data_IF_605354940641
#
_entry.id   IF_605354940641
#
_cell.length_a   1.000
_cell.length_b   1.000
_cell.length_c   1.000
_cell.angle_alpha   90.00
_cell.angle_beta   90.00
_cell.angle_gamma   90.00
#
_symmetry.space_group_name_H-M   'P 1'
#
loop_
_entity.id
_entity.type
_entity.pdbx_description
1 polymer ?
#
# COMPACT_ATOMS: atom_id res chain seq x y z
N UNK A 1 34.27 9.28 53.19
CA UNK A 1 32.51 8.41 53.23
C UNK A 1 33.13 6.83 53.31
N UNK A 2 32.00 6.09 54.33
CA UNK A 2 32.36 4.77 54.78
C UNK A 2 31.78 3.95 53.87
N UNK A 3 31.87 2.72 53.81
CA UNK A 3 31.77 1.73 52.32
C UNK A 3 30.13 1.44 52.85
N UNK A 4 29.56 1.23 53.74
CA UNK A 4 27.86 1.94 53.65
C UNK A 4 27.52 2.66 52.49
N UNK A 5 27.64 4.13 52.36
CA UNK A 5 27.52 5.40 51.79
C UNK A 5 28.18 4.52 50.10
N UNK A 6 29.33 3.87 49.75
CA UNK A 6 28.97 3.69 48.45
C UNK A 6 28.32 2.67 47.77
N UNK A 7 28.18 1.73 49.28
CA UNK A 7 26.97 0.62 48.56
C UNK A 7 25.69 0.85 48.16
N UNK A 8 25.39 2.05 49.26
CA UNK A 8 23.73 2.24 48.69
C UNK A 8 24.12 3.66 47.75
N UNK A 9 24.97 4.22 47.10
CA UNK A 9 24.90 5.07 46.29
C UNK A 9 24.95 4.11 44.73
N UNK A 10 25.91 3.16 44.54
CA UNK A 10 26.50 1.82 43.36
C UNK A 10 24.40 1.52 43.48
N UNK A 11 23.86 0.90 44.49
CA UNK A 11 22.95 0.08 44.88
C UNK A 11 21.87 1.30 43.99
N UNK A 12 21.49 2.57 44.44
CA UNK A 12 20.77 3.80 43.91
C UNK A 12 21.00 3.77 41.88
N UNK A 13 22.31 4.35 41.89
CA UNK A 13 22.78 3.86 40.60
C UNK A 13 22.08 2.65 39.84
N UNK A 14 22.54 1.65 39.96
CA UNK A 14 21.93 0.47 39.01
C UNK A 14 20.52 0.72 39.29
N UNK A 15 19.76 0.69 40.54
CA UNK A 15 18.15 0.41 40.33
C UNK A 15 17.59 1.46 39.52
N UNK A 16 18.13 3.10 39.22
CA UNK A 16 17.85 3.96 38.32
C UNK A 16 18.46 3.41 36.70
N UNK A 17 19.51 2.33 36.93
CA UNK A 17 19.74 2.48 35.18
C UNK A 17 18.77 0.81 35.18
N UNK A 18 18.43 0.09 35.59
CA UNK A 18 16.88 -0.95 35.42
C UNK A 18 16.18 -0.23 35.31
N UNK A 19 15.54 1.07 35.97
CA UNK A 19 14.39 1.49 35.14
C UNK A 19 14.43 2.64 33.67
N UNK A 20 15.17 1.64 32.91
CA UNK A 20 14.76 2.47 31.53
C UNK A 20 13.52 1.36 30.87
N UNK A 21 12.74 2.49 31.24
CA UNK A 21 11.35 2.08 30.71
C UNK A 21 11.85 1.56 29.21
N UNK A 22 11.45 0.34 29.19
CA UNK A 22 11.21 -0.43 28.02
C UNK A 22 9.92 -0.20 27.35
N UNK A 23 9.96 0.99 26.50
CA UNK A 23 8.60 1.10 26.40
C UNK A 23 7.81 0.59 25.78
N UNK A 24 6.87 -0.02 26.04
CA UNK A 24 5.95 -1.44 25.84
C UNK A 24 5.71 -0.48 24.28
N UNK A 25 6.37 -0.88 22.91
CA UNK A 25 5.72 -0.46 21.66
C UNK A 25 4.48 -1.44 21.32
N UNK A 26 3.24 -0.81 20.83
CA UNK A 26 2.13 -1.70 20.59
C UNK A 26 2.66 -1.73 19.37
N UNK A 27 2.48 -3.43 18.97
CA UNK A 27 2.69 -3.95 17.91
C UNK A 27 1.43 -4.62 17.15
N UNK A 28 0.66 -4.18 16.02
CA UNK A 28 -0.47 -4.20 15.01
C UNK A 28 -0.02 -5.28 14.11
N UNK A 29 -1.07 -5.98 14.68
CA UNK A 29 -0.79 -7.65 13.30
C UNK A 29 -2.62 -7.74 12.91
N UNK A 30 -2.75 -8.01 11.61
CA UNK A 30 -3.88 -8.32 11.02
C UNK A 30 -3.76 -8.90 9.83
N UNK A 31 -4.88 -9.82 9.69
CA UNK A 31 -4.73 -10.29 8.47
C UNK A 31 -6.20 -10.37 7.89
N UNK A 32 -6.90 -9.93 6.76
CA UNK A 32 -7.80 -9.81 6.27
C UNK A 32 -8.56 -9.87 4.92
N UNK A 33 -9.47 -11.30 5.63
CA UNK A 33 -9.68 -11.92 4.35
C UNK A 33 -10.90 -12.84 5.07
N UNK A 34 -12.38 -13.49 4.61
CA UNK A 34 -12.56 -12.24 3.31
C UNK A 34 -12.48 -10.75 3.58
N UNK A 35 -12.57 -10.14 2.87
CA UNK A 35 -12.83 -8.41 2.94
C UNK A 35 -14.20 -8.20 3.15
N UNK A 36 -14.21 -7.33 4.25
CA UNK A 36 -14.94 -7.06 5.40
C UNK A 36 -15.36 -5.30 4.97
N UNK A 37 -16.62 -4.70 4.67
CA UNK A 37 -16.84 -3.49 4.14
C UNK A 37 -16.53 -2.15 5.52
N UNK A 38 -16.43 -3.16 6.56
CA UNK A 38 -16.10 -1.94 7.66
C UNK A 38 -14.87 -1.90 8.26
N UNK A 39 -14.13 -2.56 7.48
CA UNK A 39 -12.82 -2.49 7.82
C UNK A 39 -11.39 -1.12 6.96
N UNK A 40 -12.40 -0.99 5.45
CA UNK A 40 -11.99 0.37 4.49
C UNK A 40 -13.00 1.27 4.65
N UNK A 41 -12.07 2.16 4.30
CA UNK A 41 -12.67 3.48 3.15
C UNK A 41 -12.81 3.29 2.21
N UNK A 42 -13.37 3.03 1.49
CA UNK A 42 -13.49 3.55 -0.48
C UNK A 42 -13.66 4.44 -0.79
N UNK A 43 -13.43 4.95 -1.84
CA UNK A 43 -13.12 6.29 -2.78
C UNK A 43 -13.48 5.99 -4.27
N UNK A 44 -14.14 6.57 -4.77
CA UNK A 44 -14.09 6.42 -6.28
C UNK A 44 -14.71 5.21 -6.50
N UNK A 45 -14.20 4.54 -7.79
CA UNK A 45 -14.86 3.11 -8.38
C UNK A 45 -14.70 2.19 -7.38
N UNK A 46 -13.82 2.25 -5.96
CA UNK A 46 -13.32 0.82 -5.33
C UNK A 46 -14.59 0.47 -4.63
N UNK A 47 -15.00 -0.74 -4.69
CA UNK A 47 -16.23 -1.74 -4.03
C UNK A 47 -15.81 -2.90 -3.66
N UNK A 48 -16.73 -3.17 -2.62
CA UNK A 48 -16.46 -4.52 -2.51
C UNK A 48 -17.22 -5.76 -3.24
N UNK A 49 -16.55 -6.90 -3.95
CA UNK A 49 -17.52 -7.68 -5.12
C UNK A 49 -16.87 -8.93 -5.21
N UNK A 50 -17.55 -9.95 -5.39
CA UNK A 50 -17.11 -11.28 -5.11
C UNK A 50 -16.33 -11.70 -3.85
N UNK A 51 -15.87 -11.18 -2.86
CA UNK A 51 -15.39 -11.69 -1.57
C UNK A 51 -13.68 -11.04 -1.43
N UNK A 52 -13.96 -10.30 -3.12
CA UNK A 52 -12.75 -9.16 -3.29
C UNK A 52 -12.91 -7.89 -2.72
N UNK A 53 -11.28 -6.69 -2.38
CA UNK A 53 -11.39 -5.53 -2.40
C UNK A 53 -11.34 -5.12 -4.22
N UNK A 54 -12.11 -4.54 -4.73
CA UNK A 54 -12.08 -4.28 -6.44
C UNK A 54 -11.59 -2.58 -6.48
N UNK A 55 -11.09 -2.15 -6.91
CA UNK A 55 -10.56 -0.79 -7.04
C UNK A 55 -10.98 0.25 -8.16
N UNK A 56 -11.16 -1.18 -9.24
CA UNK A 56 -11.46 -0.39 -10.66
C UNK A 56 -12.67 -1.71 -10.99
N UNK A 57 -13.61 -1.10 -12.20
CA UNK A 57 -14.51 -2.46 -12.37
C UNK A 57 -14.08 -3.22 -13.32
N UNK A 58 -14.63 -4.26 -12.83
CA UNK A 58 -13.84 -5.26 -14.33
C UNK A 58 -14.71 -6.37 -14.68
N UNK A 59 -16.00 -5.95 -14.56
CA UNK A 59 -17.46 -6.52 -15.17
C UNK A 59 -17.86 -5.75 -16.04
N UNK A 60 -18.76 -6.58 -17.21
CA UNK A 60 -19.61 -6.24 -18.19
C UNK A 60 -20.94 -6.38 -17.32
N UNK A 61 -21.04 -6.87 -16.00
CA UNK A 61 -22.07 -6.58 -15.55
C UNK A 61 -21.99 -5.00 -14.61
N UNK A 62 -21.00 -4.50 -14.28
CA UNK A 62 -20.56 -3.00 -13.64
C UNK A 62 -20.92 -1.91 -14.85
N UNK A 63 -20.26 -2.34 -16.06
CA UNK A 63 -20.43 -1.66 -16.96
C UNK A 63 -21.88 -1.29 -17.76
N UNK A 64 -22.84 -2.55 -17.61
CA UNK A 64 -24.19 -2.33 -18.18
C UNK A 64 -25.37 -1.96 -17.01
N UNK A 65 -25.17 -2.09 -15.78
CA UNK A 65 -26.17 -2.49 -14.74
C UNK A 65 -26.31 -0.64 -14.52
N UNK A 66 -24.70 -0.43 -13.49
CA UNK A 66 -24.14 0.52 -12.99
C UNK A 66 -24.07 1.65 -13.43
N UNK A 67 -23.75 1.57 -15.22
CA UNK A 67 -23.15 2.80 -16.45
C UNK A 67 -22.18 3.20 -16.11
N UNK A 68 -21.02 2.21 -15.39
CA UNK A 68 -19.78 2.40 -14.73
C UNK A 68 -19.11 2.51 -16.08
N UNK A 69 -18.13 3.37 -16.79
CA UNK A 69 -17.43 3.33 -17.82
C UNK A 69 -15.89 2.32 -17.29
N UNK A 70 -15.47 1.63 -17.93
CA UNK A 70 -14.39 0.45 -17.82
C UNK A 70 -13.10 1.38 -17.99
N UNK A 71 -13.39 2.39 -18.15
CA UNK A 71 -11.81 3.33 -18.70
C UNK A 71 -12.01 4.82 -18.13
N UNK A 72 -10.58 5.09 -17.79
CA UNK A 72 -10.20 6.07 -17.03
C UNK A 72 -10.76 6.11 -15.45
N UNK A 73 -10.70 5.08 -15.16
CA UNK A 73 -11.46 4.89 -13.37
C UNK A 73 -9.92 4.56 -12.76
N UNK A 74 -10.11 5.33 -11.04
CA UNK A 74 -9.06 5.05 -9.75
C UNK A 74 -10.15 4.79 -9.13
N UNK A 75 -9.84 4.13 -8.41
CA UNK A 75 -10.06 3.55 -7.09
C UNK A 75 -9.10 3.84 -5.82
N UNK A 76 -9.61 3.53 -4.78
CA UNK A 76 -8.73 3.85 -3.52
C UNK A 76 -9.68 3.20 -2.40
N UNK A 77 -9.30 2.56 -1.55
CA UNK A 77 -9.33 1.31 -0.37
C UNK A 77 -8.61 2.20 1.01
N UNK A 78 -8.59 2.69 1.85
CA UNK A 78 -7.69 2.85 3.25
C UNK A 78 -8.29 2.15 4.10
N UNK A 79 -7.54 1.50 4.96
CA UNK A 79 -7.99 1.30 6.15
C UNK A 79 -8.89 2.24 7.15
N UNK A 80 -9.23 2.08 7.87
CA UNK A 80 -10.57 3.29 8.57
C UNK A 80 -9.65 3.43 10.02
N UNK A 81 -8.92 2.71 10.31
CA UNK A 81 -7.75 2.88 11.71
C UNK A 81 -6.54 3.81 11.09
N UNK A 82 -6.40 4.81 11.31
CA UNK A 82 -4.75 5.74 11.19
C UNK A 82 -3.61 4.46 12.16
N UNK A 83 -2.38 4.82 11.70
CA UNK A 83 -1.04 4.30 12.20
C UNK A 83 -0.08 5.21 12.74
N UNK A 84 0.85 5.41 13.52
CA UNK A 84 1.49 6.36 13.90
C UNK A 84 2.85 5.65 13.18
N UNK A 85 3.18 6.45 12.03
CA UNK A 85 4.61 6.19 11.56
C UNK A 85 5.72 6.51 11.86
N UNK A 86 5.59 7.47 12.54
CA UNK A 86 6.97 8.56 13.17
C UNK A 86 5.87 9.00 14.53
N UNK A 87 6.93 9.33 15.46
CA UNK A 87 6.95 9.78 17.10
C UNK A 87 8.35 11.00 17.00
N UNK A 88 8.11 12.15 16.59
CA UNK A 88 8.56 13.45 17.10
C UNK A 88 7.72 14.07 18.60
N UNK A 89 9.37 14.21 19.00
CA UNK A 89 9.13 15.23 20.73
C UNK A 89 10.33 16.02 20.71
N UNK A 90 10.20 17.81 20.11
CA UNK A 90 11.37 18.34 20.82
C UNK A 90 11.22 19.56 22.39
N UNK A 91 11.72 18.76 23.26
CA UNK A 91 11.30 19.51 24.20
C UNK A 91 12.77 20.47 24.66
N UNK A 92 12.84 21.35 25.78
CA UNK A 92 14.31 21.45 26.00
C UNK A 92 15.04 20.65 26.58
N UNK A 93 15.15 19.45 27.21
CA UNK A 93 16.13 18.08 28.16
C UNK A 93 15.42 17.05 26.96
N UNK A 94 14.14 16.98 26.15
CA UNK A 94 14.29 15.55 25.37
C UNK A 94 14.31 16.00 23.50
N UNK A 95 14.24 14.58 22.96
CA UNK A 95 14.17 14.94 21.98
C UNK A 95 14.26 13.27 21.43
N UNK A 96 13.02 12.99 21.01
CA UNK A 96 12.28 11.84 20.32
C UNK A 96 12.22 11.70 19.33
N UNK A 97 12.75 11.21 18.64
CA UNK A 97 12.35 10.77 16.94
C UNK A 97 12.66 9.05 16.78
N UNK A 98 11.04 8.66 16.71
CA UNK A 98 10.98 7.45 16.41
C UNK A 98 9.99 7.00 14.90
N UNK A 99 10.62 5.84 14.27
CA UNK A 99 9.95 5.68 13.10
C UNK A 99 9.36 4.20 13.25
N UNK A 100 8.29 3.64 13.27
CA UNK A 100 7.64 2.48 13.04
C UNK A 100 8.20 1.52 11.92
N UNK A 101 8.93 0.29 12.32
CA UNK A 101 9.10 -0.51 11.32
C UNK A 101 7.46 -1.47 10.91
N UNK A 102 7.80 -1.66 9.53
CA UNK A 102 6.39 -2.48 9.33
C UNK A 102 6.05 -3.04 8.00
N UNK A 103 5.96 -4.24 7.76
CA UNK A 103 5.68 -5.32 6.20
C UNK A 103 4.30 -5.25 6.20
N UNK A 104 3.88 -5.28 4.57
CA UNK A 104 2.55 -5.44 4.53
C UNK A 104 2.61 -6.87 3.19
N UNK A 105 1.73 -7.22 3.25
CA UNK A 105 1.42 -8.47 1.89
C UNK A 105 0.19 -8.58 1.64
N UNK A 106 0.11 -8.59 0.30
CA UNK A 106 -1.11 -8.78 -0.09
C UNK A 106 -0.93 -9.02 -1.20
N UNK A 107 -2.46 -9.77 -1.85
CA UNK A 107 -2.41 -11.05 -3.11
C UNK A 107 -3.55 -10.02 -3.99
N UNK A 108 -2.73 -9.60 -5.06
CA UNK A 108 -4.02 -9.14 -5.99
C UNK A 108 -3.52 -9.69 -7.66
N UNK A 109 -4.49 -9.38 -8.40
CA UNK A 109 -4.39 -9.98 -9.46
C UNK A 109 -5.13 -8.97 -10.99
N UNK A 110 -4.66 -8.49 -12.13
CA UNK A 110 -5.43 -7.29 -12.87
C UNK A 110 -5.44 -8.20 -13.96
N UNK A 111 -6.90 -7.64 -14.44
CA UNK A 111 -7.98 -8.79 -15.24
C UNK A 111 -8.49 -7.84 -16.37
N UNK A 112 -7.58 -7.77 -17.22
CA UNK A 112 -8.44 -7.04 -18.03
C UNK A 112 -9.59 -7.75 -18.99
N UNK A 113 -10.77 -6.86 -19.77
CA UNK A 113 -11.37 -7.40 -19.99
C UNK A 113 -11.87 -7.11 -21.60
N UNK A 114 -11.41 -8.26 -22.40
CA UNK A 114 -11.73 -8.13 -23.30
C UNK A 114 -10.59 -8.76 -24.72
N UNK A 115 -10.66 -8.41 -25.48
CA UNK A 115 -9.85 -8.86 -26.85
C UNK A 115 -9.66 -7.53 -27.55
N UNK A 116 -8.35 -7.12 -27.54
CA UNK A 116 -7.35 -6.35 -27.90
C UNK A 116 -7.74 -4.57 -26.88
N UNK A 117 -7.87 -4.89 -25.81
CA UNK A 117 -7.57 -3.60 -24.84
C UNK A 117 -6.42 -3.91 -24.33
N UNK A 118 -5.67 -2.84 -24.08
CA UNK A 118 -4.44 -2.64 -23.37
C UNK A 118 -4.88 -3.00 -21.73
N UNK A 119 -4.18 -3.91 -21.26
CA UNK A 119 -4.28 -4.13 -19.64
C UNK A 119 -3.39 -2.96 -18.82
N UNK A 120 -4.31 -2.16 -17.79
CA UNK A 120 -3.75 -0.86 -17.17
C UNK A 120 -4.69 0.17 -16.44
N UNK A 121 -3.94 0.98 -15.17
CA UNK A 121 -2.46 1.21 -15.62
C UNK A 121 -1.51 0.46 -14.71
N UNK A 122 -2.39 -0.29 -13.21
CA UNK A 122 -1.52 -0.43 -12.32
C UNK A 122 -2.44 -0.50 -11.18
N UNK A 123 -1.48 -0.62 -10.29
CA UNK A 123 -1.68 -0.88 -8.72
C UNK A 123 -0.70 -0.14 -7.58
N UNK A 124 -1.17 0.39 -6.37
CA UNK A 124 -0.17 1.28 -5.36
C UNK A 124 -0.63 0.57 -4.07
N UNK A 125 0.33 0.43 -2.99
CA UNK A 125 0.44 0.43 -1.88
C UNK A 125 0.67 1.53 -1.54
N UNK A 126 -0.13 2.52 -0.44
CA UNK A 126 0.12 3.89 -0.42
C UNK A 126 0.05 4.23 1.11
N UNK A 127 1.10 4.78 1.90
CA UNK A 127 1.09 5.67 3.22
C UNK A 127 0.94 7.08 2.28
N UNK A 128 -0.09 7.76 3.49
CA UNK A 128 -0.59 9.03 3.38
C UNK A 128 -1.61 9.39 4.81
N UNK A 129 -1.56 10.91 4.88
CA UNK A 129 -2.09 11.55 6.28
C UNK A 129 -3.64 10.88 6.26
N UNK A 130 -3.72 10.38 7.05
CA UNK A 130 -5.45 9.94 7.96
C UNK A 130 -6.90 10.95 7.08
N UNK A 131 -6.37 12.42 7.33
CA UNK A 131 -6.91 12.85 6.90
C UNK A 131 -7.10 12.87 4.96
N UNK A 132 -5.84 12.64 4.54
CA UNK A 132 -6.04 12.65 2.63
C UNK A 132 -6.22 11.44 2.30
N UNK A 133 -7.65 10.66 2.47
CA UNK A 133 -7.85 9.23 1.65
C UNK A 133 -8.69 10.08 0.45
N UNK A 134 -9.19 10.49 -0.01
CA UNK A 134 -9.90 11.02 -1.42
C UNK A 134 -8.56 10.89 -2.40
N UNK A 135 -8.78 10.39 -3.65
CA UNK A 135 -8.46 10.51 -4.84
C UNK A 135 -8.84 11.94 -4.81
N UNK A 136 -7.41 12.34 -5.78
CA UNK A 136 -7.09 13.69 -6.27
C UNK A 136 -8.48 13.51 -8.13
N UNK A 137 -8.72 14.43 -8.20
CA UNK A 137 -9.32 14.68 -9.58
C UNK A 137 -8.81 14.60 -10.81
N UNK A 138 -9.48 13.55 -11.62
CA UNK A 138 -8.60 13.07 -12.73
C UNK A 138 -7.42 12.12 -12.67
N UNK A 139 -7.18 11.71 -11.41
CA UNK A 139 -6.19 10.43 -10.95
C UNK A 139 -5.85 9.24 -11.98
N UNK A 140 -6.96 9.18 -12.43
CA UNK A 140 -6.80 8.02 -13.09
C UNK A 140 -5.81 7.72 -14.95
N UNK A 141 -5.38 6.67 -15.53
CA UNK A 141 -4.55 6.46 -16.28
C UNK A 141 -3.17 6.41 -15.76
N UNK A 142 -2.09 7.10 -16.15
CA UNK A 142 -0.93 6.80 -15.96
C UNK A 142 -0.53 7.77 -14.69
N UNK A 143 -1.81 8.56 -13.99
CA UNK A 143 -1.53 8.71 -12.24
C UNK A 143 -2.15 8.16 -11.47
N UNK A 144 -2.30 6.53 -11.50
CA UNK A 144 -2.73 5.24 -11.11
C UNK A 144 -3.53 5.92 -9.41
N UNK A 145 -4.15 6.83 -9.89
CA UNK A 145 -4.80 7.71 -8.02
C UNK A 145 -3.67 8.14 -7.12
N UNK A 146 -2.49 7.97 -7.88
CA UNK A 146 -1.87 8.42 -7.07
C UNK A 146 -1.44 10.47 -6.93
N UNK A 147 -1.98 10.65 -8.11
CA UNK A 147 -1.04 12.14 -8.33
C UNK A 147 -2.40 12.81 -9.55
N UNK A 148 -2.57 14.35 -9.90
CA UNK A 148 -3.03 14.46 -11.24
C UNK A 148 -1.76 15.59 -11.55
N UNK A 149 -2.50 16.09 -12.77
CA UNK A 149 -1.31 17.04 -13.77
C UNK A 149 -1.35 18.20 -12.71
N UNK A 150 -1.73 18.55 -11.95
CA UNK A 150 -1.42 20.03 -10.66
C UNK A 150 -1.02 19.49 -9.76
N UNK A 151 -1.25 18.20 -9.35
CA UNK A 151 -0.81 18.00 -7.92
C UNK A 151 0.97 17.14 -7.75
N UNK A 152 0.97 16.73 -9.54
CA UNK A 152 2.43 16.05 -9.54
C UNK A 152 3.64 16.86 -8.95
N UNK A 153 4.56 15.73 -8.20
CA UNK A 153 5.58 16.60 -7.56
C UNK A 153 5.03 17.60 -6.04
N UNK A 154 3.88 17.92 -6.04
CA UNK A 154 3.73 18.71 -4.53
C UNK A 154 4.06 17.89 -3.83
N UNK A 155 4.83 18.53 -2.55
CA UNK A 155 5.01 17.86 -1.31
C UNK A 155 3.91 18.04 -0.47
N UNK A 156 2.90 18.67 -0.53
CA UNK A 156 1.49 18.72 0.01
C UNK A 156 0.71 17.73 -0.22
N UNK A 157 0.89 16.75 -0.91
CA UNK A 157 0.32 15.61 -1.17
C UNK A 157 1.02 14.67 0.29
N UNK A 158 1.67 14.54 0.91
CA UNK A 158 2.24 13.80 1.38
C UNK A 158 1.74 12.61 1.33
N UNK A 159 2.46 11.49 0.46
CA UNK A 159 2.09 10.79 -0.36
C UNK A 159 3.76 9.95 -0.01
N UNK A 160 3.79 8.18 0.03
CA UNK A 160 4.64 7.38 0.28
C UNK A 160 4.16 6.45 -0.90
N UNK A 161 4.00 6.14 -1.79
CA UNK A 161 3.64 4.73 -2.29
C UNK A 161 5.20 3.49 -3.18
N UNK A 162 3.97 2.08 -3.13
CA UNK A 162 4.84 1.36 -4.41
C UNK A 162 4.32 0.94 -5.18
N UNK A 163 4.47 1.40 -6.23
CA UNK A 163 3.67 1.23 -7.22
C UNK A 163 3.79 -0.83 -7.72
N UNK A 164 3.16 -1.14 -8.38
CA UNK A 164 3.19 -2.10 -9.54
C UNK A 164 2.43 -1.65 -11.21
N UNK A 165 3.41 -0.92 -11.72
CA UNK A 165 2.85 -0.53 -13.53
C UNK A 165 3.28 -1.47 -14.33
N UNK A 166 2.01 -1.12 -14.83
CA UNK A 166 1.97 -2.20 -16.03
C UNK A 166 1.37 -1.91 -17.64
N UNK A 167 2.28 -0.79 -16.95
CA UNK A 167 2.19 0.40 -18.91
C UNK A 167 2.67 1.29 -19.00
N UNK A 168 3.63 1.25 -20.02
CA UNK A 168 4.71 2.11 -20.16
C UNK A 168 4.44 3.71 -20.85
N UNK A 169 4.86 4.63 -19.34
CA UNK A 169 4.85 6.33 -19.95
C UNK A 169 6.16 6.59 -19.94
N UNK A 170 6.35 7.86 -20.52
CA UNK A 170 7.65 8.21 -21.27
C UNK A 170 8.80 8.18 -19.55
N UNK A 171 8.46 8.47 -18.66
CA UNK A 171 9.00 8.44 -17.22
C UNK A 171 9.40 6.95 -17.11
N UNK A 172 8.46 5.79 -17.46
CA UNK A 172 8.49 4.49 -16.83
C UNK A 172 9.89 3.95 -17.70
N UNK A 173 10.79 2.73 -16.93
CA UNK A 173 11.78 1.85 -17.52
C UNK A 173 11.07 1.14 -18.29
N UNK A 174 9.87 0.63 -18.56
CA UNK A 174 9.38 -0.20 -18.96
C UNK A 174 7.70 -0.46 -18.80
N UNK A 175 6.96 -1.02 -19.42
CA UNK A 175 5.67 -1.51 -18.85
C UNK A 175 5.36 -2.96 -18.07
N UNK A 176 6.23 -2.75 -17.34
CA UNK A 176 6.52 -4.15 -16.13
C UNK A 176 7.11 -3.68 -14.92
N UNK A 177 7.27 -3.28 -14.34
CA UNK A 177 7.80 -2.61 -12.86
C UNK A 177 7.29 -1.83 -11.89
N UNK A 178 8.48 -2.23 -10.37
CA UNK A 178 7.84 -1.60 -9.26
C UNK A 178 8.78 -0.49 -8.81
N UNK A 179 7.78 0.77 -8.55
CA UNK A 179 8.31 2.04 -8.30
C UNK A 179 7.99 2.17 -6.79
N UNK A 180 9.21 2.96 -6.28
CA UNK A 180 9.13 3.90 -5.31
C UNK A 180 8.62 5.16 -5.48
N UNK A 181 7.81 5.77 -5.15
CA UNK A 181 6.64 7.04 -5.34
C UNK A 181 6.70 7.77 -4.56
N UNK A 182 7.53 9.20 -4.48
CA UNK A 182 7.62 10.52 -3.46
C UNK A 182 6.57 11.43 -3.98
N UNK A 183 5.50 11.65 -3.35
CA UNK A 183 4.72 12.86 -3.44
C UNK A 183 4.40 13.00 -5.27
N UNK A 184 5.09 12.64 -6.36
CA UNK A 184 4.84 12.35 -7.61
C UNK A 184 4.44 11.07 -8.17
N UNK A 185 3.80 10.56 -9.84
CA UNK A 185 3.72 9.34 -10.00
C UNK A 185 5.34 9.17 -10.70
N UNK A 186 6.45 10.29 -10.85
CA UNK A 186 7.52 9.52 -11.29
C UNK A 186 8.34 9.04 -9.97
N UNK A 187 8.55 7.96 -10.03
CA UNK A 187 9.18 7.18 -8.62
C UNK A 187 10.76 7.42 -8.87
N UNK A 188 11.16 7.30 -7.53
CA UNK A 188 12.47 8.09 -6.97
C UNK A 188 13.36 7.28 -7.51
N UNK A 189 12.65 5.64 -7.23
CA UNK A 189 13.59 3.98 -7.60
C UNK A 189 12.31 3.61 -8.11
N UNK A 190 13.20 2.30 -9.48
CA UNK A 190 12.29 1.63 -9.51
C UNK A 190 12.95 0.52 -10.13
N UNK A 191 12.47 -0.77 -10.40
CA UNK A 191 12.88 -2.24 -11.11
C UNK A 191 12.19 -2.90 -11.74
N UNK A 192 13.11 -3.03 -12.77
CA UNK A 192 12.01 -4.17 -13.95
C UNK A 192 11.52 -5.18 -13.19
N UNK A 193 10.54 -6.40 -13.46
CA UNK A 193 10.35 -7.23 -13.46
C UNK A 193 10.40 -8.14 -14.45
N UNK A 194 10.55 -8.33 -15.38
CA UNK A 194 11.10 -8.23 -16.58
C UNK A 194 11.87 -9.66 -16.54
N UNK A 195 13.45 -8.98 -16.06
CA UNK A 195 14.54 -9.75 -15.90
C UNK A 195 14.60 -10.74 -14.48
N UNK A 196 13.12 -10.67 -13.87
CA UNK A 196 12.97 -11.86 -12.27
C UNK A 196 12.12 -12.72 -12.85
N UNK A 197 11.74 -12.76 -14.55
CA UNK A 197 10.37 -13.80 -14.88
C UNK A 197 8.96 -13.46 -14.23
N UNK A 198 8.73 -12.34 -13.82
CA UNK A 198 7.27 -11.76 -13.00
C UNK A 198 6.70 -10.87 -13.95
N UNK A 199 5.61 -10.74 -14.25
CA UNK A 199 4.80 -10.24 -15.46
C UNK A 199 3.60 -9.87 -14.35
N UNK A 200 3.08 -8.71 -14.31
CA UNK A 200 2.10 -8.59 -13.67
C UNK A 200 0.22 -8.42 -14.18
N UNK A 201 0.98 -8.15 -15.53
CA UNK A 201 -0.34 -8.60 -16.43
C UNK A 201 -0.29 -8.96 -17.78
N UNK A 202 -0.12 -10.77 -17.41
CA UNK A 202 0.12 -11.82 -18.55
C UNK A 202 -0.81 -11.52 -19.69
N UNK A 203 -0.56 -11.32 -20.82
CA UNK A 203 -1.65 -11.61 -22.29
C UNK A 203 -2.24 -12.83 -22.01
N UNK A 204 -3.67 -12.92 -22.21
CA UNK A 204 -4.56 -13.63 -21.64
C UNK A 204 -4.55 -14.87 -22.56
N UNK A 205 -3.82 -15.27 -23.14
CA UNK A 205 -3.68 -16.92 -23.39
C UNK A 205 -3.45 -17.74 -22.36
N UNK A 206 -2.74 -17.41 -21.36
CA UNK A 206 -3.35 -18.33 -19.86
C UNK A 206 -4.81 -18.79 -19.98
N UNK A 207 -5.40 -17.66 -20.15
CA UNK A 207 -6.82 -17.42 -19.59
C UNK A 207 -8.07 -18.13 -20.44
N UNK A 208 -7.08 -18.05 -21.73
CA UNK A 208 -7.64 -18.72 -23.06
C UNK A 208 -8.81 -20.12 -23.23
N UNK A 209 -8.26 -21.16 -21.99
CA UNK A 209 -9.10 -22.21 -21.91
C UNK A 209 -9.78 -22.59 -20.83
N UNK A 210 -9.92 -21.60 -19.54
CA UNK A 210 -10.93 -22.32 -18.41
C UNK A 210 -11.41 -20.05 -18.38
N UNK A 211 -12.20 -20.30 -19.07
CA UNK A 211 -13.41 -18.73 -18.60
C UNK A 211 -12.62 -18.12 -16.75
N UNK A 212 -11.78 -17.24 -16.90
CA UNK A 212 -11.65 -16.13 -15.94
C UNK A 212 -12.21 -16.70 -14.25
N UNK A 213 -11.88 -17.96 -14.26
CA UNK A 213 -11.97 -18.49 -12.53
C UNK A 213 -11.66 -17.62 -11.57
N UNK A 214 -10.04 -17.04 -11.49
CA UNK A 214 -9.61 -16.60 -10.90
C UNK A 214 -10.24 -15.12 -10.51
N UNK A 215 -9.95 -14.43 -11.83
CA UNK A 215 -11.20 -13.23 -11.51
C UNK A 215 -12.77 -12.97 -11.07
N UNK A 216 -13.43 -14.35 -11.80
CA UNK A 216 -14.77 -14.33 -11.23
C UNK A 216 -15.06 -15.11 -9.96
N UNK A 217 -13.61 -15.40 -9.26
CA UNK A 217 -13.86 -16.08 -7.42
C UNK A 217 -13.39 -15.83 -6.70
N UNK A 218 -12.62 -14.89 -6.77
CA UNK A 218 -11.54 -14.54 -5.73
C UNK A 218 -10.52 -15.54 -5.82
N UNK A 219 -10.19 -16.57 -6.52
CA UNK A 219 -9.42 -18.03 -6.55
C UNK A 219 -7.98 -16.97 -6.14
N UNK A 220 -7.31 -18.31 -5.26
CA UNK A 220 -6.18 -17.92 -4.89
C UNK A 220 -4.53 -17.68 -5.88
N UNK A 221 -4.23 -17.96 -7.20
CA UNK A 221 -3.82 -17.90 -8.41
C UNK A 221 -3.50 -16.72 -8.68
N UNK A 222 -3.47 -15.41 -8.01
CA UNK A 222 -3.01 -14.51 -8.18
C UNK A 222 -1.48 -14.69 -7.85
N UNK A 223 -0.61 -13.79 -7.96
CA UNK A 223 0.62 -13.72 -8.40
C UNK A 223 1.79 -13.86 -6.97
N UNK A 224 1.43 -14.96 -6.47
CA UNK A 224 1.84 -15.38 -4.96
C UNK A 224 3.90 -14.68 -5.20
N UNK A 225 3.77 -13.48 -4.27
CA UNK A 225 4.82 -13.01 -4.07
C UNK A 225 5.28 -13.73 -2.21
N UNK A 226 5.34 -14.63 -1.95
CA UNK A 226 5.90 -15.82 -0.94
C UNK A 226 6.25 -14.64 0.41
N UNK A 227 5.58 -13.70 0.69
CA UNK A 227 6.04 -12.90 2.06
C UNK A 227 5.63 -13.28 3.63
N UNK A 228 5.86 -13.82 4.15
CA UNK A 228 5.30 -13.83 5.61
C UNK A 228 5.02 -12.12 6.63
N UNK A 229 3.49 -12.39 6.29
CA UNK A 229 3.08 -10.81 7.29
C UNK A 229 3.47 -10.72 8.72
N UNK A 230 4.28 -9.89 8.87
CA UNK A 230 4.69 -9.78 10.46
C UNK A 230 4.73 -8.07 9.94
N UNK A 231 4.19 -7.24 10.07
CA UNK A 231 4.27 -5.78 10.71
C UNK A 231 5.21 -5.70 11.91
N UNK A 232 5.92 -6.11 12.12
CA UNK A 232 7.10 -5.92 13.46
C UNK A 232 7.31 -4.28 13.75
N UNK A 233 6.12 -3.80 13.62
CA UNK A 233 6.46 -1.98 14.05
C UNK A 233 6.31 -1.80 15.46
N UNK A 234 8.03 -1.24 15.89
CA UNK A 234 8.06 -0.84 17.40
C UNK A 234 7.73 0.76 16.90
N UNK A 235 6.58 1.13 17.45
CA UNK A 235 6.74 2.96 18.23
C UNK A 235 7.37 3.15 19.63
#
# INVERSE_FOLDING_TARGET
>A
MGLAVKLRMIAAVLLCFTAVVVQNLKTFTATHGPFNPGLFMLDNSATFSNGALQLTPNSAYERRLAGMPLENQSGRAMLRQPFKLREWEQGYNKKLDRVASFNSSFLFSVCPLGRNTTPGEGLAFIITQPFKYWLPSKSFGQYLGLTNINTDGDPANSLVAIEFDNVKQAFDPDANHVGLNINSIISNVTSSLTPLGIELSPDGEASRGRGSAACDRGSSDGLLLPLQEAINGSV
#
